data_IF_813984300157
#
_entry.id   IF_813984300157
#
_cell.length_a   1.000
_cell.length_b   1.000
_cell.length_c   1.000
_cell.angle_alpha   90.00
_cell.angle_beta   90.00
_cell.angle_gamma   90.00
#
_symmetry.space_group_name_H-M   'P 1'
#
loop_
_entity.id
_entity.type
_entity.pdbx_description
1 polymer ?
#
# COMPACT_ATOMS: atom_id res chain seq x y z
N UNK A 1 -1.86 0.84 -15.23
CA UNK A 1 -0.51 0.56 -14.72
C UNK A 1 0.99 0.67 -15.19
N UNK A 2 0.84 -0.50 -15.89
CA UNK A 2 2.08 -0.96 -16.51
C UNK A 2 2.50 0.04 -17.70
N UNK A 3 1.73 0.71 -18.17
CA UNK A 3 2.38 1.74 -18.81
C UNK A 3 3.17 3.38 -18.04
N UNK A 4 2.34 3.16 -17.43
CA UNK A 4 2.68 4.43 -15.92
C UNK A 4 4.09 4.28 -15.71
N UNK A 5 3.86 2.88 -15.36
CA UNK A 5 5.33 2.28 -14.66
C UNK A 5 6.68 2.25 -15.21
N UNK A 6 6.39 2.10 -16.86
CA UNK A 6 6.89 2.42 -18.04
C UNK A 6 8.00 3.58 -18.27
N UNK A 7 6.87 4.39 -18.22
CA UNK A 7 7.02 5.82 -17.91
C UNK A 7 7.56 6.57 -16.82
N UNK A 8 7.33 6.32 -15.49
CA UNK A 8 8.41 6.56 -14.02
C UNK A 8 9.44 5.66 -14.26
N UNK A 9 9.79 4.58 -15.00
CA UNK A 9 11.01 4.01 -14.82
C UNK A 9 12.10 4.81 -15.96
N UNK A 10 11.57 4.99 -17.11
CA UNK A 10 11.72 6.22 -18.14
C UNK A 10 12.27 7.67 -17.70
N UNK A 11 11.34 7.68 -16.49
CA UNK A 11 11.92 9.22 -15.82
C UNK A 11 12.21 8.95 -14.80
N UNK A 12 13.05 7.83 -14.42
CA UNK A 12 14.29 7.52 -13.39
C UNK A 12 13.49 7.59 -11.80
N UNK A 13 12.12 7.65 -11.89
CA UNK A 13 11.43 7.90 -10.94
C UNK A 13 11.25 6.42 -9.96
N UNK A 14 10.95 5.42 -10.61
CA UNK A 14 10.73 4.17 -10.14
C UNK A 14 12.22 2.70 -10.62
N UNK A 15 12.28 2.25 -10.36
CA UNK A 15 13.50 1.49 -10.55
C UNK A 15 12.80 -0.19 -11.22
N UNK A 16 12.89 -0.26 -12.50
CA UNK A 16 12.92 -1.44 -13.31
C UNK A 16 12.11 -2.67 -12.35
N UNK A 17 11.20 -3.54 -12.56
CA UNK A 17 11.29 -4.40 -11.83
C UNK A 17 11.67 -5.75 -13.02
N UNK A 18 12.49 -6.92 -12.25
CA UNK A 18 13.12 -7.64 -13.10
C UNK A 18 12.25 -8.48 -13.28
N UNK A 19 11.44 -8.96 -11.65
CA UNK A 19 10.28 -10.18 -12.45
C UNK A 19 9.31 -9.64 -12.25
N UNK A 20 8.68 -8.74 -13.46
CA UNK A 20 7.62 -8.24 -13.20
C UNK A 20 7.15 -9.38 -14.08
N UNK A 21 5.81 -9.99 -13.75
CA UNK A 21 4.91 -10.85 -14.03
C UNK A 21 3.21 -10.76 -14.65
N UNK A 22 2.28 -10.83 -15.33
CA UNK A 22 1.53 -10.97 -15.51
C UNK A 22 0.28 -12.21 -15.38
N UNK A 23 -1.21 -12.15 -14.32
CA UNK A 23 -1.80 -13.14 -14.54
C UNK A 23 -2.91 -13.13 -15.52
N UNK A 24 -2.88 -14.46 -15.67
CA UNK A 24 -4.32 -14.30 -17.10
C UNK A 24 -4.92 -15.65 -16.69
N UNK A 25 -6.13 -16.03 -17.44
CA UNK A 25 -6.73 -16.81 -17.77
C UNK A 25 -6.42 -17.81 -18.92
N UNK A 26 -6.19 -19.03 -18.56
CA UNK A 26 -6.31 -19.89 -19.34
C UNK A 26 -7.42 -20.54 -20.50
N UNK A 27 -7.01 -21.04 -21.56
CA UNK A 27 -8.32 -21.73 -21.96
C UNK A 27 -9.19 -22.62 -21.36
N UNK A 28 -8.25 -23.88 -20.97
CA UNK A 28 -8.68 -24.56 -19.71
C UNK A 28 -9.20 -24.19 -18.62
N UNK A 29 -9.35 -22.69 -18.26
CA UNK A 29 -10.12 -21.79 -17.13
C UNK A 29 -8.91 -21.42 -15.90
N UNK A 30 -8.16 -22.22 -16.05
CA UNK A 30 -7.03 -22.12 -14.48
C UNK A 30 -6.35 -20.78 -14.57
N UNK A 31 -5.86 -20.23 -13.89
CA UNK A 31 -5.05 -18.65 -13.50
C UNK A 31 -3.44 -19.23 -13.89
N UNK A 32 -2.53 -18.60 -14.73
CA UNK A 32 -1.47 -19.09 -15.01
C UNK A 32 -0.77 -17.53 -14.66
N UNK A 33 0.57 -17.80 -14.05
CA UNK A 33 1.21 -16.57 -14.04
C UNK A 33 2.54 -16.06 -14.97
N UNK A 34 2.62 -15.50 -16.19
CA UNK A 34 3.87 -15.26 -17.10
C UNK A 34 4.95 -14.50 -16.69
N UNK A 35 6.12 -14.47 -15.94
CA UNK A 35 7.28 -14.02 -15.95
C UNK A 35 7.47 -13.29 -17.29
N UNK A 36 7.86 -11.97 -17.40
CA UNK A 36 8.31 -11.34 -18.67
C UNK A 36 9.52 -11.40 -18.96
N UNK A 37 10.52 -11.08 -18.12
CA UNK A 37 11.93 -11.18 -18.41
C UNK A 37 11.98 -12.90 -19.24
N UNK A 38 11.85 -13.88 -18.51
CA UNK A 38 12.25 -15.48 -18.92
C UNK A 38 11.13 -15.69 -19.80
N UNK A 39 10.04 -15.43 -20.19
CA UNK A 39 8.93 -15.75 -20.37
C UNK A 39 8.28 -17.51 -20.18
N UNK A 40 8.77 -17.63 -18.99
CA UNK A 40 8.62 -18.87 -17.86
C UNK A 40 6.76 -18.54 -17.41
N UNK A 41 6.18 -19.70 -18.21
CA UNK A 41 4.61 -19.84 -17.44
C UNK A 41 4.81 -20.55 -16.36
N UNK A 42 4.15 -20.13 -15.05
CA UNK A 42 3.37 -21.14 -13.99
C UNK A 42 2.33 -21.24 -13.48
N UNK A 43 1.27 -22.60 -13.59
CA UNK A 43 -0.03 -22.93 -13.44
C UNK A 43 -0.20 -22.37 -11.81
N UNK A 44 -0.59 -21.52 -11.30
CA UNK A 44 -1.22 -20.39 -10.17
C UNK A 44 -2.76 -21.00 -9.63
N UNK A 45 -3.17 -21.88 -10.38
CA UNK A 45 -4.90 -21.94 -9.50
C UNK A 45 -4.65 -22.43 -8.17
N UNK A 46 -3.94 -23.25 -7.56
CA UNK A 46 -3.97 -23.68 -6.32
C UNK A 46 -3.59 -22.48 -5.31
N UNK A 47 -3.10 -21.20 -5.67
CA UNK A 47 -2.55 -20.40 -4.77
C UNK A 47 -3.47 -19.57 -5.05
N UNK A 48 -4.74 -19.39 -5.41
CA UNK A 48 -5.69 -18.12 -5.89
C UNK A 48 -6.71 -18.36 -4.94
N UNK A 49 -7.17 -17.50 -4.43
CA UNK A 49 -7.97 -17.62 -2.86
C UNK A 49 -9.27 -17.80 -3.20
N UNK A 50 -9.89 -17.24 -4.24
CA UNK A 50 -11.45 -17.02 -4.54
C UNK A 50 -11.55 -16.92 -6.05
N UNK A 51 -12.51 -16.99 -6.31
CA UNK A 51 -13.09 -16.08 -7.61
C UNK A 51 -13.40 -15.24 -7.39
N UNK A 52 -13.31 -14.11 -9.17
CA UNK A 52 -12.96 -12.86 -8.66
C UNK A 52 -14.21 -12.44 -10.07
N UNK A 53 -14.92 -10.77 -9.67
CA UNK A 53 -15.57 -10.77 -10.66
C UNK A 53 -15.70 -10.69 -11.66
N UNK A 54 -16.04 -10.79 -12.92
CA UNK A 54 -15.76 -10.29 -14.67
C UNK A 54 -15.23 -9.20 -14.40
N UNK A 55 -14.09 -8.92 -15.52
CA UNK A 55 -13.81 -7.78 -15.25
C UNK A 55 -12.55 -7.29 -14.39
N UNK A 56 -12.51 -7.79 -13.63
CA UNK A 56 -11.59 -7.90 -12.35
C UNK A 56 -10.55 -8.63 -12.60
N UNK A 57 -9.31 -8.32 -12.03
CA UNK A 57 -7.61 -9.18 -12.49
C UNK A 57 -6.84 -9.79 -11.44
N UNK A 58 -6.51 -10.74 -11.60
CA UNK A 58 -5.37 -11.16 -10.47
C UNK A 58 -4.03 -10.05 -10.79
N UNK A 59 -3.34 -9.81 -9.61
CA UNK A 59 -1.98 -9.46 -10.23
C UNK A 59 -1.03 -9.42 -8.42
N UNK A 60 0.31 -9.84 -8.38
CA UNK A 60 0.70 -9.44 -7.03
C UNK A 60 1.09 -7.89 -6.41
N UNK A 61 1.16 -7.50 -5.48
CA UNK A 61 1.33 -6.21 -5.00
C UNK A 61 2.19 -5.28 -5.15
N UNK A 62 3.57 -5.88 -5.86
CA UNK A 62 4.33 -5.21 -6.41
C UNK A 62 4.24 -4.56 -7.65
N UNK A 63 2.79 -5.04 -8.58
CA UNK A 63 2.77 -4.42 -9.47
C UNK A 63 1.81 -3.18 -9.38
N UNK A 64 0.67 -3.73 -8.38
CA UNK A 64 0.04 -2.66 -7.98
C UNK A 64 0.49 -0.93 -7.67
N UNK A 65 1.31 -1.78 -6.36
CA UNK A 65 1.85 0.08 -6.08
C UNK A 65 3.42 -0.16 -5.56
N UNK A 66 4.13 0.84 -5.40
CA UNK A 66 5.76 0.80 -4.49
C UNK A 66 5.22 1.08 -3.56
N UNK A 67 6.06 0.36 -2.08
CA UNK A 67 6.50 0.52 -0.95
C UNK A 67 7.81 0.89 -0.71
N UNK A 68 7.56 2.05 0.08
CA UNK A 68 9.25 2.31 0.55
C UNK A 68 8.86 2.77 1.91
N UNK A 69 9.81 2.45 2.69
CA UNK A 69 10.33 2.77 3.52
C UNK A 69 11.13 4.57 4.06
N UNK A 70 10.18 5.24 4.57
CA UNK A 70 10.91 6.31 4.95
C UNK A 70 12.34 6.40 5.30
N UNK A 71 12.67 7.61 6.02
CA UNK A 71 14.43 7.57 6.49
C UNK A 71 14.04 7.98 8.14
N UNK A 72 15.24 7.69 9.07
CA UNK A 72 15.59 7.73 10.08
C UNK A 72 15.77 9.46 10.08
N UNK A 73 15.23 9.95 11.76
CA UNK A 73 15.04 11.25 11.81
C UNK A 73 15.84 11.43 13.43
N UNK A 74 16.67 12.14 13.85
CA UNK A 74 16.86 12.16 14.74
C UNK A 74 15.87 13.16 15.75
N UNK A 75 15.51 12.29 17.21
CA UNK A 75 14.59 12.87 18.38
C UNK A 75 14.63 14.36 18.42
N UNK A 76 15.67 14.75 18.35
CA UNK A 76 15.27 16.43 18.59
C UNK A 76 15.32 17.49 17.22
N UNK A 77 15.22 16.98 16.14
CA UNK A 77 14.39 17.48 15.17
C UNK A 77 12.85 17.16 14.83
N UNK A 78 12.13 17.03 15.72
CA UNK A 78 10.78 16.58 15.80
C UNK A 78 10.74 17.00 17.24
N UNK A 79 9.20 18.23 16.57
CA UNK A 79 8.77 19.24 17.69
C UNK A 79 7.12 18.47 17.61
N UNK A 80 6.56 18.89 19.05
CA UNK A 80 5.45 18.64 20.00
C UNK A 80 4.11 19.34 18.57
N UNK A 81 4.38 20.69 18.46
CA UNK A 81 3.56 21.52 17.85
C UNK A 81 4.18 22.14 16.63
N UNK A 82 3.15 22.13 15.60
CA UNK A 82 3.34 22.63 14.31
C UNK A 82 3.25 24.43 14.83
N UNK A 83 4.48 24.65 13.56
CA UNK A 83 5.27 26.15 13.33
C UNK A 83 5.52 26.64 12.23
N UNK A 84 5.42 28.05 11.98
CA UNK A 84 6.07 28.15 11.17
C UNK A 84 7.65 27.84 10.78
N UNK A 85 8.52 27.14 11.73
CA UNK A 85 9.86 27.03 11.52
C UNK A 85 9.49 25.01 11.42
N UNK A 86 8.46 24.65 11.69
CA UNK A 86 8.41 23.41 11.79
C UNK A 86 7.32 22.82 11.32
N UNK A 87 6.52 23.13 9.83
CA UNK A 87 5.30 22.81 9.33
C UNK A 87 4.84 21.74 8.83
N UNK A 88 6.06 21.07 8.55
CA UNK A 88 5.40 19.09 8.40
C UNK A 88 5.42 18.26 9.45
N UNK A 89 4.35 17.25 8.92
CA UNK A 89 4.15 16.45 9.96
C UNK A 89 5.15 15.60 9.73
N UNK A 90 5.60 15.11 10.65
CA UNK A 90 6.42 13.46 10.95
C UNK A 90 5.92 12.60 11.56
N UNK A 91 5.51 11.24 10.50
CA UNK A 91 5.17 10.23 10.72
C UNK A 91 5.61 9.31 11.09
N UNK A 92 5.54 8.46 11.87
CA UNK A 92 5.96 7.18 12.40
C UNK A 92 4.95 5.91 11.74
N UNK A 93 5.55 4.78 12.45
CA UNK A 93 4.58 3.39 12.14
C UNK A 93 3.31 3.47 13.34
N UNK A 94 3.29 4.43 14.02
CA UNK A 94 1.88 4.50 14.24
C UNK A 94 1.37 6.18 13.89
N UNK A 95 1.13 6.54 13.13
CA UNK A 95 0.80 8.11 12.92
C UNK A 95 1.49 8.90 13.54
N UNK A 96 1.25 10.13 13.28
CA UNK A 96 1.70 11.01 13.91
C UNK A 96 2.73 11.36 15.49
N UNK A 97 3.64 11.70 14.76
CA UNK A 97 4.87 11.88 16.11
C UNK A 97 5.21 13.16 16.44
N UNK A 98 5.05 13.94 15.47
CA UNK A 98 5.05 15.44 15.60
C UNK A 98 5.22 16.27 14.60
N UNK A 99 5.95 17.27 14.33
CA UNK A 99 6.28 18.59 13.45
C UNK A 99 7.98 18.55 13.14
N UNK A 100 8.30 18.52 11.86
CA UNK A 100 9.59 19.34 11.52
C UNK A 100 9.81 20.05 10.44
N UNK A 101 11.21 20.61 10.39
CA UNK A 101 11.39 21.60 9.28
C UNK A 101 11.20 20.98 8.10
N UNK A 102 11.49 19.90 7.54
CA UNK A 102 11.57 18.92 6.27
C UNK A 102 10.81 18.23 5.93
N UNK A 103 10.86 17.52 4.46
CA UNK A 103 9.73 16.46 3.95
C UNK A 103 10.44 15.74 3.51
N UNK A 104 10.36 14.24 3.03
CA UNK A 104 10.84 13.67 2.02
C UNK A 104 9.78 12.80 1.36
N UNK A 105 8.39 12.84 1.59
CA UNK A 105 7.60 12.81 0.85
C UNK A 105 6.36 14.02 0.66
N UNK A 106 5.56 14.01 -0.55
CA UNK A 106 4.75 14.64 -1.34
C UNK A 106 3.85 14.37 -2.04
N UNK A 107 1.84 14.15 -1.67
CA UNK A 107 1.38 13.51 -2.16
C UNK A 107 0.08 13.39 -1.08
N UNK A 108 -0.77 12.05 -1.65
CA UNK A 108 -1.64 11.66 -1.01
C UNK A 108 -1.29 9.64 -1.05
N UNK A 109 -0.83 9.28 0.48
CA UNK A 109 -0.46 8.23 0.59
C UNK A 109 -0.86 7.36 1.81
N UNK A 110 -1.31 6.01 1.33
CA UNK A 110 -1.35 4.71 2.49
C UNK A 110 -0.06 4.77 3.15
N UNK A 111 0.10 4.94 4.28
CA UNK A 111 1.11 4.55 5.57
C UNK A 111 1.12 3.63 6.26
N UNK A 112 2.10 2.26 6.20
CA UNK A 112 1.73 1.18 6.90
C UNK A 112 2.73 1.20 8.44
N UNK A 113 2.51 1.22 9.04
CA UNK A 113 3.42 0.89 9.99
C UNK A 113 4.22 -0.26 10.00
N UNK A 114 5.54 -0.39 10.30
CA UNK A 114 6.13 -1.77 9.85
C UNK A 114 7.01 -2.14 11.16
N UNK A 115 6.93 -1.70 12.21
CA UNK A 115 7.66 -1.96 13.74
C UNK A 115 6.56 -1.82 14.93
N UNK A 116 6.89 -2.89 15.88
CA UNK A 116 6.18 -2.65 17.35
C UNK A 116 4.50 -3.70 17.20
N UNK A 117 4.12 -3.56 18.66
CA UNK A 117 2.99 -3.80 18.77
C UNK A 117 1.94 -3.66 17.87
N UNK A 118 1.97 -2.81 16.62
CA UNK A 118 0.90 -2.17 16.12
C UNK A 118 1.03 -2.26 14.53
N UNK A 119 2.48 -3.18 14.44
CA UNK A 119 2.62 -3.30 13.25
C UNK A 119 1.76 -3.87 11.69
N UNK A 120 1.63 -3.09 10.96
CA UNK A 120 0.37 -3.78 10.07
C UNK A 120 -0.35 -2.43 10.37
N UNK A 121 -0.61 -1.47 11.07
CA UNK A 121 -1.47 -0.67 11.41
C UNK A 121 -1.39 0.43 10.25
N UNK A 122 -2.43 0.93 9.52
CA UNK A 122 -2.32 1.64 8.60
C UNK A 122 -2.66 3.24 8.82
N UNK A 123 -2.08 4.48 8.11
CA UNK A 123 -2.80 5.48 8.24
C UNK A 123 -2.49 6.26 6.51
N UNK A 124 -3.69 7.17 6.45
CA UNK A 124 -3.60 8.27 5.61
C UNK A 124 -2.38 9.55 5.79
N UNK A 125 -1.58 9.43 4.66
CA UNK A 125 -1.51 11.28 4.66
C UNK A 125 -1.38 12.03 3.87
N UNK A 126 -1.62 13.29 3.80
CA UNK A 126 -1.62 14.24 2.49
C UNK A 126 -0.59 15.31 2.84
N UNK A 127 -0.26 16.17 1.68
CA UNK A 127 0.53 16.98 1.47
C UNK A 127 1.87 16.83 1.69
N UNK A 128 2.30 17.36 2.17
CA UNK A 128 3.89 17.42 2.30
C UNK A 128 4.06 16.69 3.60
N UNK A 129 5.44 15.69 3.65
CA UNK A 129 5.32 14.97 5.50
C UNK A 129 6.20 14.59 5.07
N UNK A 130 6.91 14.00 6.86
CA UNK A 130 8.48 13.71 6.54
C UNK A 130 8.00 11.78 7.32
N UNK A 131 8.05 10.74 6.32
CA UNK A 131 7.92 9.63 6.72
C UNK A 131 9.40 9.26 7.57
N UNK A 132 9.34 8.66 8.91
CA UNK A 132 10.22 7.54 9.41
C UNK A 132 10.67 6.52 9.25
N UNK A 133 11.60 5.82 9.05
CA UNK A 133 12.33 4.32 8.97
C UNK A 133 11.14 3.53 8.97
N UNK A 134 10.24 3.84 10.28
CA UNK A 134 8.97 2.73 10.76
C UNK A 134 7.88 2.93 10.07
N UNK A 135 7.85 3.85 9.03
CA UNK A 135 6.56 4.37 8.53
C UNK A 135 6.84 4.33 6.61
N UNK A 136 6.15 3.34 6.31
CA UNK A 136 6.43 2.76 4.53
C UNK A 136 5.09 3.55 4.20
N UNK A 137 5.80 4.72 3.29
CA UNK A 137 5.15 4.87 1.99
C UNK A 137 4.30 4.19 1.19
N UNK A 138 3.12 3.81 0.50
CA UNK A 138 2.85 3.27 -1.01
C UNK A 138 2.50 4.07 -1.55
N UNK A 139 2.76 4.29 -2.63
CA UNK A 139 2.53 4.69 -3.90
C UNK A 139 1.60 4.25 -5.03
N UNK A 140 0.68 4.24 -5.65
CA UNK A 140 -0.08 3.82 -6.63
C UNK A 140 0.20 3.84 -7.84
N UNK A 141 0.59 4.58 -8.17
CA UNK A 141 1.60 5.54 -9.24
C UNK A 141 0.79 6.21 -9.72
N UNK A 142 -0.30 6.86 -9.07
CA UNK A 142 -1.02 8.01 -9.00
C UNK A 142 -2.20 7.43 -10.26
N UNK A 143 -2.56 5.92 -10.26
CA UNK A 143 -3.19 5.54 -11.34
C UNK A 143 -4.55 4.43 -10.11
N UNK A 144 -4.07 3.86 -9.34
CA UNK A 144 -4.60 3.27 -8.15
C UNK A 144 -4.45 4.19 -7.12
N UNK A 145 -5.80 4.30 -6.20
CA UNK A 145 -6.22 5.57 -5.52
C UNK A 145 -5.69 5.30 -4.00
N UNK A 146 -5.03 5.87 -3.11
CA UNK A 146 -4.67 6.03 -1.71
C UNK A 146 -5.72 5.20 -0.89
N UNK A 147 -6.84 5.99 -0.71
CA UNK A 147 -7.81 5.06 -0.17
C UNK A 147 -8.31 4.15 -0.43
N UNK A 148 -8.04 3.46 -2.06
CA UNK A 148 -8.61 1.98 -2.16
C UNK A 148 -7.10 1.43 -1.88
N UNK A 149 -6.11 1.60 -1.96
CA UNK A 149 -5.06 0.90 -1.16
C UNK A 149 -5.01 0.79 0.32
N UNK A 150 -5.40 2.12 0.65
CA UNK A 150 -6.06 1.93 2.82
C UNK A 150 -7.24 1.03 3.31
N UNK A 151 -7.87 1.10 2.46
CA UNK A 151 -9.24 0.08 2.48
C UNK A 151 -9.02 -1.47 2.25
N UNK A 152 -8.21 -1.73 1.06
CA UNK A 152 -8.09 -3.29 0.78
C UNK A 152 -6.74 -4.04 1.92
N UNK A 153 -5.65 -2.90 2.44
CA UNK A 153 -4.98 -2.77 3.08
C UNK A 153 -5.70 -3.67 4.64
N UNK A 154 -6.76 -2.50 4.88
CA UNK A 154 -7.29 -3.09 5.95
C UNK A 154 -8.30 -4.26 6.17
N UNK A 155 -8.91 -4.76 4.86
CA UNK A 155 -9.37 -6.00 5.15
C UNK A 155 -8.37 -7.26 4.44
N UNK A 156 -7.46 -6.57 4.01
CA UNK A 156 -6.31 -8.01 4.54
C UNK A 156 -5.66 -8.45 5.07
N UNK A 157 -5.75 -7.30 6.18
CA UNK A 157 -4.91 -6.99 8.07
C UNK A 157 -3.43 -7.67 7.52
N UNK A 158 -2.87 -6.73 7.16
CA UNK A 158 -0.83 -6.84 7.23
C UNK A 158 -0.58 -7.32 8.56
N UNK A 159 -0.86 -7.69 9.96
CA UNK A 159 -0.44 -7.78 10.85
C UNK A 159 -0.32 -9.47 10.84
N UNK A 160 -0.96 -10.23 10.00
CA UNK A 160 -0.61 -11.66 9.45
C UNK A 160 0.38 -12.03 8.81
N UNK A 161 1.22 -10.81 8.22
CA UNK A 161 2.54 -11.19 7.40
C UNK A 161 3.70 -10.91 8.43
N UNK A 162 3.50 -10.25 9.62
CA UNK A 162 4.36 -9.95 10.55
C UNK A 162 4.91 -11.05 10.91
N UNK A 163 6.57 -10.77 11.38
CA UNK A 163 7.09 -11.81 12.21
C UNK A 163 6.79 -12.48 13.23
N UNK A 164 6.65 -13.48 13.88
CA UNK A 164 6.29 -13.84 15.36
C UNK A 164 7.38 -13.40 16.14
N UNK A 165 7.68 -12.33 16.69
CA UNK A 165 9.11 -12.45 17.21
C UNK A 165 8.46 -11.39 19.02
N UNK A 166 9.06 -11.19 19.79
CA UNK A 166 8.94 -10.19 20.86
C UNK A 166 8.78 -8.51 20.11
N UNK A 167 8.98 -8.98 19.24
CA UNK A 167 9.01 -7.27 18.68
C UNK A 167 8.68 -8.08 17.45
N UNK A 168 7.38 -7.51 17.27
CA UNK A 168 6.82 -7.88 15.80
C UNK A 168 7.26 -6.87 14.62
N UNK A 169 7.64 -7.15 13.82
CA UNK A 169 8.04 -6.47 12.63
C UNK A 169 7.37 -6.92 11.24
N UNK A 170 6.93 -5.92 10.36
CA UNK A 170 6.29 -6.25 8.88
C UNK A 170 7.43 -5.78 8.00
N UNK A 171 8.22 -7.10 7.03
CA UNK A 171 9.20 -6.41 6.03
C UNK A 171 8.60 -6.29 5.04
N UNK A 172 8.70 -5.57 4.12
CA UNK A 172 7.93 -5.30 3.12
C UNK A 172 8.26 -6.47 1.75
N UNK A 173 9.11 -6.97 2.01
CA UNK A 173 9.33 -8.33 1.07
C UNK A 173 8.06 -9.34 1.11
N UNK A 174 7.67 -9.53 2.55
CA UNK A 174 6.74 -10.62 2.61
C UNK A 174 5.52 -10.14 2.16
N UNK A 175 4.93 -8.88 2.09
CA UNK A 175 3.77 -8.92 1.21
C UNK A 175 3.63 -8.36 0.04
N UNK A 176 5.16 -7.58 -0.67
CA UNK A 176 4.90 -8.07 -1.92
C UNK A 176 4.40 -9.10 -3.02
N UNK A 177 4.91 -9.98 -2.66
CA UNK A 177 3.88 -11.32 -3.77
C UNK A 177 2.36 -11.83 -3.36
N UNK A 178 2.09 -11.06 -2.91
CA UNK A 178 0.22 -11.35 -2.12
C UNK A 178 -0.47 -11.17 -3.06
N UNK A 179 -1.33 -11.97 -3.80
CA UNK A 179 -2.30 -12.04 -4.90
C UNK A 179 -3.20 -10.76 -4.32
N UNK A 180 -3.59 -9.87 -5.46
CA UNK A 180 -4.36 -8.58 -5.44
C UNK A 180 -5.55 -8.82 -6.03
N UNK A 181 -6.98 -9.20 -6.00
CA UNK A 181 -8.01 -8.67 -6.89
C UNK A 181 -8.13 -7.80 -7.50
N UNK A 182 -7.90 -6.96 -8.12
CA UNK A 182 -7.84 -5.90 -8.58
C UNK A 182 -8.99 -5.56 -9.70
N UNK A 183 -9.62 -4.44 -9.21
CA UNK A 183 -11.24 -4.14 -9.79
C UNK A 183 -10.60 -2.76 -11.22
N UNK A 184 -11.70 -3.13 -11.97
CA UNK A 184 -10.67 -1.29 -12.63
C UNK A 184 -11.01 -0.41 -12.14
N UNK A 185 -10.52 0.61 -12.60
CA UNK A 185 -10.78 2.51 -11.92
C UNK A 185 -11.89 2.54 -11.47
N UNK A 186 -13.22 2.80 -12.06
CA UNK A 186 -14.41 3.03 -11.98
C UNK A 186 -14.48 2.46 -11.12
N UNK A 187 -14.80 0.88 -10.45
CA UNK A 187 -15.10 -0.01 -9.62
C UNK A 187 -14.11 0.39 -8.29
N UNK A 188 -12.89 0.88 -8.77
CA UNK A 188 -12.21 1.05 -7.18
C UNK A 188 -12.67 1.94 -6.51
N UNK A 189 -13.01 3.15 -7.51
CA UNK A 189 -13.12 4.63 -6.98
C UNK A 189 -15.05 4.41 -5.85
N UNK A 190 -16.30 3.86 -6.76
CA UNK A 190 -16.90 3.02 -6.51
C UNK A 190 -17.10 2.60 -5.35
N UNK A 191 -16.36 1.75 -5.23
CA UNK A 191 -15.79 0.48 -3.53
C UNK A 191 -15.75 1.98 -2.40
N UNK A 192 -14.45 2.62 -2.74
CA UNK A 192 -14.08 3.20 -1.98
C UNK A 192 -15.32 4.85 -1.42
N UNK A 193 -15.79 5.17 -2.43
CA UNK A 193 -16.95 6.07 -2.54
C UNK A 193 -18.73 4.82 -1.39
N UNK A 194 -18.34 3.96 -1.54
CA UNK A 194 -19.23 3.36 -0.94
C UNK A 194 -19.23 3.20 0.63
N UNK A 195 -17.81 3.18 0.93
CA UNK A 195 -16.86 2.88 2.18
C UNK A 195 -17.22 3.75 3.00
N UNK A 196 -17.04 4.96 2.50
CA UNK A 196 -16.88 6.48 2.95
C UNK A 196 -17.82 7.04 3.49
N UNK A 197 -19.24 6.20 2.84
CA UNK A 197 -20.48 6.74 3.05
C UNK A 197 -20.96 6.09 4.00
N UNK A 198 -20.53 4.36 4.98
CA UNK A 198 -21.17 3.53 5.36
C UNK A 198 -20.31 3.85 6.52
N UNK A 199 -19.18 3.89 6.81
CA UNK A 199 -18.48 3.80 8.00
C UNK A 199 -18.87 4.83 8.95
N UNK A 200 -19.34 6.12 8.93
CA UNK A 200 -19.99 7.03 9.46
C UNK A 200 -21.42 6.43 10.32
N UNK A 201 -21.76 5.84 8.86
CA UNK A 201 -22.85 5.04 10.21
C UNK A 201 -22.86 3.88 11.44
N UNK A 202 -21.65 2.96 10.84
CA UNK A 202 -21.81 2.01 11.55
C UNK A 202 -20.77 2.77 12.86
N UNK A 203 -19.83 3.59 12.96
CA UNK A 203 -19.91 4.25 14.07
C UNK A 203 -20.74 5.22 14.73
N UNK A 204 -21.48 5.84 14.18
CA UNK A 204 -22.94 5.68 15.29
C UNK A 204 -23.54 4.88 15.69
N UNK A 205 -23.67 3.83 15.43
CA UNK A 205 -24.58 2.80 15.60
C UNK A 205 -23.43 2.08 16.64
N UNK A 206 -22.58 2.30 16.89
CA UNK A 206 -21.80 1.32 17.87
C UNK A 206 -21.68 2.41 19.03
N UNK A 207 -21.37 3.49 18.74
CA UNK A 207 -21.76 4.63 19.94
C UNK A 207 -22.94 4.88 20.21
N UNK A 208 -23.81 3.65 19.71
CA UNK A 208 -25.33 4.22 20.41
C UNK A 208 -25.99 2.63 21.04
N UNK A 209 -24.68 1.93 21.43
CA UNK A 209 -24.95 0.60 22.23
C UNK A 209 -24.27 1.05 23.66
#
# INVERSE_FOLDING_TARGET
>A
IRAEKARLVKEKKIKKDKNESIIYRGDDNSYYEKFLATGEVKCIDEEIPFEIPKGWEWCRLKHMCSMQAGKNISASEIYDKKSVLHPYRCVGGNGLRGFTNTFNAEGHFAIIGRQGALCGCLNIESGKFYATEHAVVVNGFGIIPSLFIYYFFTALNLNQYATATAQPGLAVSNIVEVFIPLPPLPEQLRIVSKIEKLLPLVKTYEQAQ
#
